data_IF_761669347740
#
_entry.id   IF_761669347740
#
_cell.length_a   1.000
_cell.length_b   1.000
_cell.length_c   1.000
_cell.angle_alpha   90.00
_cell.angle_beta   90.00
_cell.angle_gamma   90.00
#
_symmetry.space_group_name_H-M   'P 1'
#
loop_
_entity.id
_entity.type
_entity.pdbx_description
1 polymer ?
#
# COMPACT_ATOMS: atom_id res chain seq x y z
N UNK A 1 0.40 -19.15 -2.53
CA UNK A 1 -0.14 -17.82 -2.12
C UNK A 1 -1.90 -17.78 -3.03
N UNK A 2 -2.63 -16.98 -2.25
CA UNK A 2 -4.13 -16.66 -2.97
C UNK A 2 -4.01 -15.96 -4.32
N UNK A 3 -4.68 -16.15 -5.67
CA UNK A 3 -4.43 -15.81 -6.69
C UNK A 3 -4.79 -13.89 -6.79
N UNK A 4 -5.63 -13.29 -5.98
CA UNK A 4 -5.87 -12.29 -5.11
C UNK A 4 -4.80 -11.37 -5.03
N UNK A 5 -4.25 -12.06 -3.66
CA UNK A 5 -2.84 -11.74 -3.58
C UNK A 5 -1.73 -11.42 -4.60
N UNK A 6 -1.98 -12.56 -5.59
CA UNK A 6 -0.60 -12.40 -6.49
C UNK A 6 -0.91 -11.26 -7.28
N UNK A 7 -1.81 -10.89 -7.84
CA UNK A 7 -2.03 -9.81 -8.59
C UNK A 7 -2.16 -8.30 -7.65
N UNK A 8 -2.68 -8.47 -5.96
CA UNK A 8 -2.64 -7.26 -5.34
C UNK A 8 -1.17 -7.02 -5.56
N UNK A 9 -0.21 -7.65 -5.05
CA UNK A 9 1.52 -8.40 -4.89
C UNK A 9 2.05 -7.65 -6.11
N UNK A 10 1.47 -8.01 -7.28
CA UNK A 10 2.39 -7.43 -8.24
C UNK A 10 1.46 -5.43 -9.02
N UNK A 11 0.72 -5.31 -8.41
CA UNK A 11 0.23 -4.09 -8.74
C UNK A 11 1.21 -3.16 -7.44
N UNK A 12 1.95 -3.60 -6.38
CA UNK A 12 2.11 -2.90 -5.30
C UNK A 12 3.38 -2.70 -5.96
N UNK A 13 4.39 -3.93 -6.62
CA UNK A 13 5.40 -4.33 -6.47
C UNK A 13 5.75 -2.76 -7.97
N UNK A 14 4.56 -2.79 -8.93
CA UNK A 14 5.04 -1.94 -9.86
C UNK A 14 4.60 -0.49 -9.45
N UNK A 15 3.48 -0.06 -8.36
CA UNK A 15 3.67 1.16 -8.07
C UNK A 15 4.94 1.62 -6.91
N UNK A 16 5.45 0.50 -6.13
CA UNK A 16 6.86 0.54 -5.76
C UNK A 16 8.10 0.79 -5.98
N UNK A 17 8.31 0.39 -7.31
CA UNK A 17 9.03 0.57 -7.97
C UNK A 17 9.32 2.38 -9.21
N UNK A 18 7.56 2.32 -9.21
CA UNK A 18 7.41 3.51 -9.66
C UNK A 18 7.52 5.08 -8.42
N UNK A 19 7.50 4.85 -7.85
CA UNK A 19 7.83 5.70 -6.23
C UNK A 19 9.52 5.71 -5.89
N UNK A 20 10.17 4.74 -5.87
CA UNK A 20 11.70 4.77 -5.56
C UNK A 20 12.56 5.40 -6.39
N UNK A 21 12.03 5.20 -7.60
CA UNK A 21 12.17 6.08 -9.04
C UNK A 21 11.87 7.71 -9.01
N UNK A 22 10.53 8.13 -8.20
CA UNK A 22 10.04 9.20 -8.14
C UNK A 22 10.98 9.45 -6.90
N UNK A 23 11.47 9.22 -6.28
CA UNK A 23 12.21 9.93 -5.21
C UNK A 23 13.60 10.22 -5.21
N UNK A 24 13.88 9.54 -6.32
CA UNK A 24 15.47 9.90 -7.25
C UNK A 24 15.34 11.42 -7.74
N UNK A 25 14.14 12.07 -7.96
CA UNK A 25 13.90 12.97 -8.66
C UNK A 25 13.66 14.14 -7.56
N UNK A 26 13.34 13.92 -6.48
CA UNK A 26 13.32 15.22 -5.50
C UNK A 26 14.16 15.65 -4.54
N UNK A 27 15.87 15.33 -5.28
CA UNK A 27 16.85 15.63 -5.02
C UNK A 27 16.99 16.45 -5.95
N UNK A 28 16.46 16.63 -7.31
CA UNK A 28 16.82 17.36 -8.17
C UNK A 28 15.62 18.80 -8.57
N UNK A 29 14.63 18.59 -7.98
CA UNK A 29 13.87 19.93 -7.87
C UNK A 29 14.87 20.83 -6.92
N UNK A 30 14.92 21.78 -7.23
CA UNK A 30 15.58 23.45 -7.04
C UNK A 30 14.04 23.85 -6.59
N UNK A 31 13.62 23.57 -5.15
CA UNK A 31 11.97 24.13 -5.44
C UNK A 31 12.20 24.54 -4.09
N UNK A 32 10.55 25.71 -4.71
CA UNK A 32 9.97 26.44 -3.33
C UNK A 32 8.91 24.98 -2.63
N UNK A 33 8.85 24.79 -1.66
CA UNK A 33 7.85 24.13 -0.63
C UNK A 33 6.39 23.78 -1.06
N UNK A 34 6.19 24.94 -1.85
CA UNK A 34 4.33 24.65 -2.99
C UNK A 34 5.03 23.62 -3.85
N UNK A 35 5.64 23.65 -4.90
CA UNK A 35 6.37 22.75 -5.91
C UNK A 35 6.36 21.70 -5.63
N UNK A 36 7.13 20.77 -4.25
CA UNK A 36 7.40 19.65 -3.61
C UNK A 36 6.20 19.26 -3.55
N UNK A 37 5.33 19.55 -2.61
CA UNK A 37 3.77 19.56 -2.15
C UNK A 37 3.31 18.96 -3.48
N UNK A 38 3.08 19.75 -4.42
CA UNK A 38 2.19 19.15 -5.90
C UNK A 38 3.41 18.06 -6.41
N UNK A 39 4.37 17.82 -6.59
CA UNK A 39 4.81 16.99 -6.83
C UNK A 39 4.41 15.56 -6.28
N UNK A 40 4.88 15.77 -4.87
CA UNK A 40 4.14 14.20 -4.07
C UNK A 40 2.61 14.15 -4.37
N UNK A 41 2.31 14.98 -4.65
CA UNK A 41 0.84 14.77 -4.40
C UNK A 41 0.50 14.06 -6.11
N UNK A 42 1.94 14.32 -7.06
CA UNK A 42 1.16 13.86 -8.43
C UNK A 42 2.03 12.33 -8.43
N UNK A 43 2.75 12.14 -7.61
CA UNK A 43 3.77 10.72 -7.40
C UNK A 43 2.62 9.86 -6.50
N UNK A 44 1.28 10.33 -5.71
CA UNK A 44 0.59 9.78 -5.04
C UNK A 44 -0.66 9.14 -5.58
N UNK A 45 -1.08 10.22 -6.49
CA UNK A 45 -2.09 9.64 -7.14
C UNK A 45 -1.74 8.77 -8.57
N UNK A 46 -0.59 9.04 -9.21
CA UNK A 46 -0.08 7.92 -10.17
C UNK A 46 0.48 6.35 -9.58
N UNK A 47 0.89 6.85 -8.70
CA UNK A 47 1.34 5.21 -7.63
C UNK A 47 -0.51 4.46 -7.62
N UNK A 48 -1.30 5.68 -7.48
CA UNK A 48 -2.68 4.61 -7.27
C UNK A 48 -3.57 4.00 -8.62
N UNK A 49 -3.02 5.09 -9.54
CA UNK A 49 -3.77 4.60 -11.23
C UNK A 49 -2.87 3.63 -11.26
N UNK A 50 -1.82 3.44 -11.81
CA UNK A 50 -0.79 2.45 -11.76
C UNK A 50 -1.65 0.97 -10.69
N UNK A 51 -1.99 1.26 -9.50
CA UNK A 51 -2.58 -0.05 -8.55
C UNK A 51 -4.15 -0.53 -8.97
N UNK A 52 -4.68 1.11 -9.42
CA UNK A 52 -6.24 0.50 -9.76
C UNK A 52 -6.43 0.15 -11.68
N UNK A 53 -5.45 0.10 -12.45
CA UNK A 53 -5.32 -0.19 -13.75
C UNK A 53 -4.91 -1.72 -13.54
N UNK A 54 -4.21 -2.22 -13.09
CA UNK A 54 -3.57 -3.47 -12.42
C UNK A 54 -4.79 -4.77 -11.72
N UNK A 55 -5.66 -3.79 -11.20
CA UNK A 55 -6.42 -4.50 -9.99
C UNK A 55 -7.73 -4.48 -10.99
N UNK A 56 -8.12 -3.35 -11.67
CA UNK A 56 -9.72 -3.63 -12.53
C UNK A 56 -9.17 -4.41 -13.82
N UNK A 57 -7.86 -4.40 -14.61
CA UNK A 57 -7.84 -5.44 -15.32
C UNK A 57 -7.63 -6.97 -14.90
N UNK A 58 -7.74 -7.35 -13.91
CA UNK A 58 -7.85 -8.84 -13.32
C UNK A 58 -9.34 -8.54 -12.53
N UNK A 59 -9.82 -7.79 -12.15
CA UNK A 59 -11.04 -8.10 -11.45
C UNK A 59 -12.46 -6.44 -11.94
N UNK A 60 -12.61 -6.73 -13.24
CA UNK A 60 -13.30 -5.59 -13.72
C UNK A 60 -14.33 -5.05 -13.16
N UNK A 61 -15.49 -6.10 -12.15
CA UNK A 61 -16.59 -6.33 -11.50
C UNK A 61 -16.09 -5.46 -10.01
N UNK A 62 -14.86 -5.30 -9.78
CA UNK A 62 -14.74 -5.33 -7.99
C UNK A 62 -14.86 -3.65 -7.71
N UNK A 63 -15.43 -3.51 -6.75
CA UNK A 63 -15.56 -1.89 -6.29
C UNK A 63 -13.51 -1.78 -5.91
N UNK A 64 -13.36 -0.02 -5.69
CA UNK A 64 -12.55 -0.03 -5.17
C UNK A 64 -12.68 1.31 -4.47
N UNK A 65 -11.88 1.81 -3.36
CA UNK A 65 -11.42 2.59 -2.38
C UNK A 65 -10.16 3.17 -2.47
N UNK A 66 -9.79 4.37 -3.01
CA UNK A 66 -8.58 4.51 -3.01
C UNK A 66 -8.72 6.03 -2.48
N UNK A 67 -7.65 6.22 -1.71
CA UNK A 67 -7.13 7.41 -0.64
C UNK A 67 -7.21 8.50 -1.69
N UNK A 68 -6.55 8.52 -3.25
CA UNK A 68 -6.70 9.76 -3.99
C UNK A 68 -7.79 9.89 -4.89
N UNK A 69 -7.90 8.63 -5.37
CA UNK A 69 -9.36 8.93 -6.26
C UNK A 69 -10.92 8.65 -5.54
N UNK A 70 -10.98 7.83 -4.50
CA UNK A 70 -11.94 7.54 -3.82
C UNK A 70 -12.72 6.65 -3.87
N UNK A 71 -14.06 6.41 -3.77
CA UNK A 71 -14.84 5.42 -4.58
C UNK A 71 -15.50 4.80 -5.66
N UNK A 72 -14.80 3.90 -6.48
CA UNK A 72 -15.17 3.01 -7.55
C UNK A 72 -15.89 1.85 -7.64
N UNK A 73 -17.41 1.81 -7.80
CA UNK A 73 -18.52 1.53 -7.89
C UNK A 73 -18.09 -0.03 -8.80
N UNK A 74 -18.24 -0.83 -7.84
CA UNK A 74 -18.30 -2.00 -8.71
C UNK A 74 -19.65 -2.55 -9.45
N UNK A 75 -19.62 -3.89 -10.19
CA UNK A 75 -20.44 -4.75 -10.26
C UNK A 75 -21.23 -5.94 -10.50
N UNK A 76 -21.93 -6.39 -10.89
CA UNK A 76 -22.75 -7.24 -10.67
C UNK A 76 -22.42 -8.30 -9.49
N UNK A 77 -21.47 -9.55 -9.48
CA UNK A 77 -21.62 -10.16 -8.44
C UNK A 77 -20.25 -9.88 -7.44
N UNK A 78 -19.15 -9.02 -8.25
CA UNK A 78 -18.44 -8.71 -7.96
C UNK A 78 -17.93 -7.57 -6.86
N UNK A 79 -18.81 -6.99 -6.96
CA UNK A 79 -19.03 -5.21 -5.92
C UNK A 79 -18.85 -5.87 -5.09
N UNK A 80 -19.25 -7.15 -4.20
CA UNK A 80 -18.94 -7.78 -3.06
C UNK A 80 -17.37 -7.79 -2.77
N UNK A 81 -16.95 -7.66 -3.36
CA UNK A 81 -15.30 -7.63 -3.37
C UNK A 81 -14.63 -6.03 -3.51
N UNK A 82 -14.26 -5.26 -2.18
CA UNK A 82 -13.99 -4.18 -2.39
C UNK A 82 -12.22 -4.07 -1.95
N UNK A 83 -11.46 -3.53 -2.96
CA UNK A 83 -10.60 -3.25 -2.26
C UNK A 83 -9.93 -1.79 -2.11
N UNK A 84 -9.43 -1.57 -1.16
CA UNK A 84 -8.69 -0.54 -0.53
C UNK A 84 -7.35 -0.21 -0.80
N UNK A 85 -6.99 0.92 -1.01
CA UNK A 85 -6.05 1.07 -1.89
C UNK A 85 -5.22 2.26 -0.89
N UNK A 86 -3.89 2.23 -0.34
CA UNK A 86 -2.93 3.78 0.26
C UNK A 86 -1.93 3.40 -0.73
N UNK A 87 -1.78 4.17 -1.89
CA UNK A 87 -0.80 4.06 -2.71
C UNK A 87 0.97 4.66 -1.94
N UNK A 88 0.66 5.62 -1.06
CA UNK A 88 2.00 6.04 -0.58
C UNK A 88 2.07 6.28 0.89
N UNK A 89 1.03 5.36 2.35
CA UNK A 89 1.23 5.18 3.34
C UNK A 89 2.95 6.07 3.96
N UNK A 90 2.60 6.94 4.26
CA UNK A 90 4.07 7.65 4.75
C UNK A 90 4.40 8.93 3.93
N UNK A 91 2.89 9.37 3.17
CA UNK A 91 3.21 10.85 2.64
C UNK A 91 4.37 11.55 2.86
N UNK A 92 4.27 12.10 4.03
CA UNK A 92 5.05 13.13 5.32
C UNK A 92 6.74 12.46 5.09
N UNK A 93 6.79 11.16 5.09
CA UNK A 93 8.47 10.59 5.23
C UNK A 93 8.85 10.80 3.90
N UNK A 94 8.64 9.96 2.74
CA UNK A 94 8.77 10.64 1.88
C UNK A 94 9.03 12.32 1.02
N UNK A 95 8.25 12.81 1.55
CA UNK A 95 8.56 14.45 1.29
C UNK A 95 9.73 14.84 1.61
N UNK A 96 10.02 14.38 3.04
CA UNK A 96 11.13 14.48 3.62
C UNK A 96 12.81 13.94 3.40
N UNK A 97 12.48 12.55 1.99
CA UNK A 97 13.53 11.82 1.97
C UNK A 97 13.42 10.99 3.12
N UNK A 98 12.83 10.70 4.47
CA UNK A 98 13.03 9.70 5.29
C UNK A 98 12.18 8.15 5.04
N UNK A 99 13.09 7.49 4.54
CA UNK A 99 12.72 6.17 3.84
C UNK A 99 11.84 5.13 4.92
N UNK A 100 10.81 5.57 4.82
CA UNK A 100 9.77 5.02 5.95
C UNK A 100 8.52 5.29 5.40
N UNK A 101 8.06 4.13 4.34
CA UNK A 101 6.95 4.54 3.51
C UNK A 101 6.19 3.16 2.61
N UNK A 102 4.99 3.13 2.81
CA UNK A 102 4.98 1.44 2.09
C UNK A 102 3.74 2.20 1.07
N UNK A 103 3.68 1.18 0.25
CA UNK A 103 2.55 0.73 -0.29
C UNK A 103 1.42 -0.23 0.41
N UNK A 104 0.25 0.31 0.32
CA UNK A 104 -0.89 -0.72 1.24
C UNK A 104 -2.09 -1.18 0.38
N UNK A 105 -2.30 -2.42 0.06
CA UNK A 105 -3.73 -2.63 -0.64
C UNK A 105 -4.02 -3.89 0.46
N UNK A 106 -5.88 -3.65 0.73
CA UNK A 106 -6.38 -4.83 1.24
C UNK A 106 -7.26 -5.23 0.62
N UNK A 107 -7.84 -6.24 0.99
CA UNK A 107 -9.10 -6.58 -0.09
C UNK A 107 -10.31 -7.19 1.19
N UNK A 108 -11.43 -6.21 0.80
CA UNK A 108 -12.73 -6.95 1.54
C UNK A 108 -13.42 -7.91 0.78
N UNK A 109 -14.24 -8.97 1.41
CA UNK A 109 -15.22 -9.57 0.83
C UNK A 109 -16.68 -9.26 1.44
N UNK A 110 -17.57 -8.57 1.43
CA UNK A 110 -19.06 -8.34 1.84
C UNK A 110 -18.42 -7.71 3.39
N UNK A 111 -17.70 -6.89 3.52
CA UNK A 111 -17.32 -5.54 4.27
C UNK A 111 -16.31 -6.45 5.39
N UNK A 112 -15.58 -8.08 5.22
CA UNK A 112 -14.77 -8.26 5.96
C UNK A 112 -13.37 -8.54 5.42
N UNK A 113 -12.30 -8.19 5.80
CA UNK A 113 -10.82 -8.22 5.26
C UNK A 113 -10.68 -9.81 5.27
N UNK A 114 -9.96 -9.43 4.00
CA UNK A 114 -9.86 -11.31 3.31
C UNK A 114 -8.39 -11.43 3.13
N UNK A 115 -7.79 -10.20 2.11
CA UNK A 115 -6.41 -9.93 1.64
C UNK A 115 -5.93 -8.82 2.20
N UNK A 116 -4.47 -8.82 2.13
CA UNK A 116 -3.50 -7.87 2.66
C UNK A 116 -2.14 -8.13 1.85
N UNK A 117 -1.81 -6.30 1.07
CA UNK A 117 -0.13 -6.73 0.55
C UNK A 117 0.03 -5.51 1.01
N UNK A 118 1.56 -5.33 1.82
CA UNK A 118 2.25 -4.00 2.19
C UNK A 118 3.24 -4.10 1.24
N UNK A 119 3.85 -3.35 0.81
CA UNK A 119 5.25 -3.42 0.04
C UNK A 119 6.15 -1.87 0.45
N UNK A 120 7.42 -1.93 1.51
CA UNK A 120 8.03 -1.52 1.49
C UNK A 120 9.36 -0.81 -0.20
N UNK A 121 8.70 -0.02 -0.38
CA UNK A 121 9.88 0.34 -2.00
C UNK A 121 11.50 0.09 -1.46
N UNK A 122 11.65 0.81 -0.91
CA UNK A 122 13.36 1.19 -0.08
C UNK A 122 13.75 -0.43 0.44
N UNK A 123 13.46 -0.90 1.08
CA UNK A 123 13.99 -2.11 1.57
C UNK A 123 13.73 -3.49 0.73
N UNK A 124 12.51 -3.20 0.28
CA UNK A 124 11.64 -4.22 -1.08
C UNK A 124 11.10 -5.32 -0.16
N UNK A 125 10.87 -5.13 0.92
CA UNK A 125 10.13 -6.07 2.14
C UNK A 125 8.89 -5.97 1.66
N UNK A 126 8.36 -7.42 1.64
CA UNK A 126 6.64 -7.59 1.08
C UNK A 126 6.00 -8.16 2.45
N UNK A 127 4.97 -7.84 2.74
CA UNK A 127 3.89 -8.61 3.80
C UNK A 127 3.17 -8.70 2.91
N UNK A 128 2.20 -10.03 3.26
CA UNK A 128 0.94 -10.68 2.46
C UNK A 128 0.11 -11.42 3.63
N UNK A 129 -1.44 -11.16 3.38
CA UNK A 129 -1.65 -11.72 4.47
C UNK A 129 -3.23 -12.66 3.50
N UNK A 130 -3.75 -13.40 4.43
CA UNK A 130 -5.06 -13.78 3.63
C UNK A 130 -5.48 -14.91 5.08
N UNK A 131 -6.85 -14.21 5.26
CA UNK A 131 -7.41 -14.95 6.01
C UNK A 131 -7.55 -16.26 6.29
N UNK A 132 -7.48 -16.91 7.53
CA UNK A 132 -7.00 -17.73 7.79
C UNK A 132 -5.81 -18.97 7.52
N UNK A 133 -4.87 -18.09 6.88
CA UNK A 133 -3.88 -18.83 6.25
C UNK A 133 -2.48 -18.28 6.85
N UNK A 134 -2.75 -16.95 7.59
CA UNK A 134 -1.34 -15.93 8.81
C UNK A 134 -1.20 -15.06 7.35
N UNK A 135 -0.04 -14.36 7.73
CA UNK A 135 0.83 -13.63 7.36
C UNK A 135 2.23 -13.88 7.13
N UNK A 136 2.87 -13.63 5.91
CA UNK A 136 4.16 -13.90 5.67
C UNK A 136 5.03 -12.93 5.06
N UNK A 137 5.86 -12.52 5.09
CA UNK A 137 7.02 -11.48 5.35
C UNK A 137 8.04 -12.47 3.87
N UNK A 138 8.12 -11.77 2.77
CA UNK A 138 9.27 -12.14 1.95
C UNK A 138 9.00 -13.53 1.72
N UNK A 139 7.49 -14.02 1.26
CA UNK A 139 7.12 -15.18 1.08
C UNK A 139 7.75 -16.09 2.34
N UNK A 140 7.82 -15.91 3.45
CA UNK A 140 8.33 -17.17 4.49
C UNK A 140 7.21 -16.64 5.92
N UNK A 141 6.56 -17.87 6.11
CA UNK A 141 5.61 -17.24 7.03
C UNK A 141 6.00 -16.86 8.30
N UNK A 142 5.15 -15.53 8.58
CA UNK A 142 5.57 -15.05 10.20
C UNK A 142 4.47 -15.15 11.40
N UNK A 143 5.11 -14.86 12.67
CA UNK A 143 4.13 -15.32 13.50
C UNK A 143 4.27 -13.75 14.49
N UNK A 144 3.76 -13.37 15.02
CA UNK A 144 3.55 -12.60 16.64
C UNK A 144 4.46 -13.17 17.94
N UNK A 145 5.23 -11.87 18.26
CA UNK A 145 6.29 -12.43 19.60
C UNK A 145 5.27 -12.90 20.10
N UNK A 146 6.09 -13.59 20.89
CA UNK A 146 6.10 -14.81 22.15
C UNK A 146 5.96 -14.01 23.59
N UNK A 147 6.18 -12.58 23.72
CA UNK A 147 6.64 -11.48 24.51
C UNK A 147 4.57 -10.98 25.09
N UNK A 148 4.67 -11.35 26.33
CA UNK A 148 3.78 -11.39 27.16
C UNK A 148 3.60 -9.68 27.81
N UNK A 149 4.07 -9.07 27.72
CA UNK A 149 4.33 -8.16 28.91
C UNK A 149 5.00 -6.82 27.93
N UNK A 150 5.53 -5.87 28.92
CA UNK A 150 6.19 -4.75 28.53
C UNK A 150 7.44 -4.62 28.81
N UNK A 151 7.53 -6.07 29.83
CA UNK A 151 9.31 -6.53 30.20
C UNK A 151 9.71 -6.64 28.69
N UNK A 152 11.09 -6.10 28.73
CA UNK A 152 11.86 -6.59 27.19
C UNK A 152 11.44 -6.27 26.11
N UNK A 153 10.43 -5.35 25.90
CA UNK A 153 9.14 -5.61 24.60
C UNK A 153 10.12 -4.39 24.08
N UNK A 154 10.27 -4.05 22.94
CA UNK A 154 10.28 -2.94 21.87
C UNK A 154 9.03 -2.60 21.41
N UNK A 155 8.60 -1.28 21.64
CA UNK A 155 7.06 -0.33 21.45
C UNK A 155 7.57 0.78 20.46
N UNK A 156 7.00 0.53 18.94
CA UNK A 156 6.98 1.63 18.46
C UNK A 156 5.54 2.76 18.22
N UNK A 157 5.51 3.78 18.00
CA UNK A 157 4.46 5.18 18.65
C UNK A 157 4.45 5.65 17.35
N UNK A 158 3.69 6.75 16.72
CA UNK A 158 2.89 7.41 15.71
C UNK A 158 2.18 8.54 16.75
N UNK A 159 2.30 9.63 16.09
CA UNK A 159 0.91 10.77 16.29
C UNK A 159 0.72 11.20 15.40
N UNK A 160 -0.45 11.55 15.52
CA UNK A 160 -1.99 11.93 14.58
C UNK A 160 -1.08 12.73 13.95
N UNK A 161 -1.31 12.98 12.24
CA UNK A 161 -1.06 14.07 11.50
C UNK A 161 -2.24 15.19 11.74
N UNK A 162 -2.09 16.30 11.84
CA UNK A 162 -3.26 17.06 11.56
C UNK A 162 -2.48 18.38 10.64
#
# INVERSE_FOLDING_TARGET
MHPMVTIALRAARQAAEFIDRARDDLDKLDVKQKDVNDYVSEVDRRAEEIIISALQKAYPEHSILGEESGAIEGSGEGKDYQWIIDPLDGTTNFLHDFTHYAVSIACKYKGRLEHAVIVDPIRQDEFTATRGQGTAYNGRRVRVSKIKGLDGALLGTGFPFK
#
